data_IF_127287417418
#
_entry.id   IF_127287417418
#
_cell.length_a   1.000
_cell.length_b   1.000
_cell.length_c   1.000
_cell.angle_alpha   90.00
_cell.angle_beta   90.00
_cell.angle_gamma   90.00
#
_symmetry.space_group_name_H-M   'P 1'
#
loop_
_entity.id
_entity.type
_entity.pdbx_description
1 polymer ?
#
# COMPACT_ATOMS: atom_id res chain seq x y z
N UNK A 1 17.44 -3.73 -27.51
CA UNK A 1 16.37 -3.88 -26.36
C UNK A 1 16.20 -4.25 -25.15
N UNK A 2 17.21 -3.26 -24.51
CA UNK A 2 17.72 -4.00 -23.50
C UNK A 2 16.27 -3.56 -22.22
N UNK A 3 15.67 -4.51 -21.54
CA UNK A 3 14.41 -4.80 -20.99
C UNK A 3 15.09 -4.07 -19.45
N UNK A 4 14.86 -3.03 -19.12
CA UNK A 4 15.39 -2.92 -17.77
C UNK A 4 14.45 -3.56 -17.00
N UNK A 5 15.34 -4.57 -16.16
CA UNK A 5 14.76 -5.42 -15.30
C UNK A 5 14.22 -4.44 -14.16
N UNK A 6 13.07 -3.62 -14.00
CA UNK A 6 12.96 -3.13 -12.88
C UNK A 6 13.61 -3.92 -11.72
N UNK A 7 14.57 -3.69 -10.68
CA UNK A 7 14.61 -4.58 -9.56
C UNK A 7 13.55 -4.92 -8.50
N UNK A 8 13.11 -5.96 -8.54
CA UNK A 8 12.33 -6.67 -7.30
C UNK A 8 12.70 -6.63 -6.62
N UNK A 9 11.71 -5.62 -5.33
CA UNK A 9 11.76 -5.14 -3.79
C UNK A 9 12.27 -6.48 -3.01
N UNK A 10 13.04 -6.36 -2.37
CA UNK A 10 13.35 -7.61 -1.46
C UNK A 10 12.43 -7.76 -0.55
N UNK A 11 12.12 -9.33 -0.48
CA UNK A 11 11.48 -10.13 0.69
C UNK A 11 10.37 -9.13 1.01
N UNK A 12 9.28 -8.37 1.95
CA UNK A 12 7.53 -7.55 2.22
C UNK A 12 8.04 -6.18 1.37
N UNK A 13 9.27 -5.72 1.11
CA UNK A 13 8.60 -4.67 -0.04
C UNK A 13 8.04 -5.32 -0.85
N UNK A 14 8.22 -6.30 -1.82
CA UNK A 14 8.13 -6.38 -2.91
C UNK A 14 5.96 -6.21 -3.33
N UNK A 15 5.38 -6.61 -2.04
CA UNK A 15 3.92 -6.14 -1.90
C UNK A 15 4.28 -4.75 -1.92
N UNK A 16 4.63 -3.92 -1.22
CA UNK A 16 4.62 -2.73 -1.37
C UNK A 16 4.78 -1.91 -2.68
N UNK A 17 5.61 -2.34 -3.32
CA UNK A 17 6.12 -2.41 -4.70
C UNK A 17 5.11 -2.36 -5.62
N UNK A 18 4.61 -3.63 -5.83
CA UNK A 18 3.55 -4.08 -6.59
C UNK A 18 2.32 -3.59 -6.37
N UNK A 19 1.92 -3.01 -5.01
CA UNK A 19 0.69 -2.63 -4.33
C UNK A 19 0.90 -0.79 -5.24
N UNK A 20 1.30 -0.08 -5.08
CA UNK A 20 1.67 1.10 -5.66
C UNK A 20 1.88 1.12 -7.28
N UNK A 21 2.46 0.16 -8.06
CA UNK A 21 2.24 -0.04 -9.34
C UNK A 21 1.04 -0.58 -9.93
N UNK A 22 -0.29 -1.15 -8.95
CA UNK A 22 -1.02 -1.54 -9.49
C UNK A 22 -2.21 -0.73 -10.67
N UNK A 23 -1.81 0.94 -10.08
CA UNK A 23 -1.64 2.18 -11.14
C UNK A 23 -0.55 2.33 -11.68
N UNK A 24 -0.53 1.72 -13.45
CA UNK A 24 0.26 2.03 -14.36
C UNK A 24 -0.22 3.42 -14.80
N UNK A 25 0.92 4.17 -14.36
CA UNK A 25 0.58 6.03 -15.06
C UNK A 25 1.09 6.12 -16.33
N UNK A 26 1.44 5.48 -16.86
CA UNK A 26 1.99 5.80 -18.84
C UNK A 26 0.41 5.50 -19.92
N UNK A 27 0.11 3.98 -18.78
CA UNK A 27 -1.58 3.82 -19.56
C UNK A 27 -2.47 4.18 -18.92
N UNK A 28 -2.36 4.29 -17.47
CA UNK A 28 -3.86 5.09 -16.76
C UNK A 28 -4.59 3.76 -16.07
N UNK A 29 -3.92 1.91 -16.26
CA UNK A 29 -4.61 1.14 -16.28
C UNK A 29 -4.70 1.19 -14.61
N UNK A 30 -5.49 0.61 -14.09
CA UNK A 30 -5.63 0.25 -12.23
C UNK A 30 -6.41 -0.69 -12.10
N UNK A 31 -5.60 -1.63 -11.91
CA UNK A 31 -5.89 -3.26 -11.21
C UNK A 31 -6.60 -3.30 -10.18
N UNK A 32 -7.24 -2.11 -9.53
CA UNK A 32 -7.64 -2.33 -8.27
C UNK A 32 -9.35 -1.87 -8.86
N UNK A 33 -9.43 -0.92 -9.35
CA UNK A 33 -10.60 -0.70 -10.44
C UNK A 33 -11.40 -1.71 -10.52
N UNK A 34 -10.90 -3.03 -10.80
CA UNK A 34 -11.58 -4.34 -11.39
C UNK A 34 -11.52 -5.10 -10.16
N UNK A 35 -12.54 -5.36 -9.72
CA UNK A 35 -12.79 -6.84 -8.82
C UNK A 35 -12.23 -8.11 -9.46
N UNK A 36 -11.78 -8.42 -10.38
CA UNK A 36 -11.40 -9.55 -10.97
C UNK A 36 -9.43 -9.25 -10.71
N UNK A 37 -9.33 -8.37 -11.28
CA UNK A 37 -7.53 -7.77 -11.17
C UNK A 37 -7.25 -7.66 -9.74
N UNK A 38 -8.25 -6.94 -9.23
CA UNK A 38 -7.76 -6.78 -7.30
C UNK A 38 -8.06 -8.34 -6.70
N UNK A 39 -8.52 -9.11 -7.11
CA UNK A 39 -8.89 -10.67 -6.23
C UNK A 39 -7.20 -11.56 -6.80
N UNK A 40 -6.82 -11.28 -8.06
CA UNK A 40 -5.55 -11.38 -8.31
C UNK A 40 -3.83 -10.71 -7.48
N UNK A 41 -4.54 -9.52 -7.71
CA UNK A 41 -3.23 -8.93 -7.20
C UNK A 41 -3.51 -9.43 -5.58
N UNK A 42 -4.47 -9.82 -4.91
CA UNK A 42 -4.83 -9.75 -3.28
C UNK A 42 -3.77 -11.37 -3.58
N UNK A 43 -4.40 -12.38 -4.18
CA UNK A 43 -4.18 -14.14 -4.77
C UNK A 43 -2.36 -14.39 -4.53
N UNK A 44 -1.70 -13.50 -5.45
CA UNK A 44 -0.58 -12.94 -5.72
C UNK A 44 0.34 -12.79 -4.40
N UNK A 45 -0.19 -11.99 -3.35
CA UNK A 45 0.75 -12.16 -1.98
C UNK A 45 -0.20 -12.46 -1.12
N UNK A 46 -0.77 -13.97 -1.12
CA UNK A 46 -1.38 -14.32 -0.56
C UNK A 46 -2.45 -13.89 0.54
N UNK A 47 -3.00 -12.50 0.05
CA UNK A 47 -4.22 -11.84 1.05
C UNK A 47 -5.60 -12.22 0.83
N UNK A 48 -5.93 -11.60 2.09
CA UNK A 48 -7.18 -12.17 1.83
C UNK A 48 -8.20 -11.65 0.91
N UNK A 49 -9.02 -12.58 0.64
CA UNK A 49 -10.11 -11.86 -0.64
C UNK A 49 -11.04 -10.53 -0.22
N UNK A 50 -10.87 -9.68 -0.65
CA UNK A 50 -11.87 -8.42 -0.40
C UNK A 50 -13.55 -8.29 -1.23
N UNK A 51 -14.34 -8.02 -0.70
CA UNK A 51 -15.47 -7.54 -1.36
C UNK A 51 -14.99 -6.19 -1.96
N UNK A 52 -15.93 -6.15 -2.90
CA UNK A 52 -15.72 -4.59 -4.04
C UNK A 52 -15.74 -3.18 -3.13
N UNK A 53 -16.47 -2.81 -1.69
CA UNK A 53 -16.64 -2.33 -1.12
C UNK A 53 -15.17 -1.95 -0.41
N UNK A 54 -14.87 -2.91 0.09
CA UNK A 54 -13.12 -2.95 0.81
C UNK A 54 -12.28 -2.96 -0.35
N UNK A 55 -12.13 -2.93 -1.45
CA UNK A 55 -10.85 -2.70 -2.24
C UNK A 55 -10.98 -1.54 -2.84
N UNK A 56 -11.87 -1.09 -2.51
CA UNK A 56 -11.71 0.72 -2.30
C UNK A 56 -11.20 1.73 -1.34
N UNK A 57 -11.07 0.97 -0.39
CA UNK A 57 -10.13 1.38 0.80
C UNK A 57 -8.88 0.94 0.48
N UNK A 58 -8.38 0.44 -0.49
CA UNK A 58 -6.93 -0.08 -0.82
C UNK A 58 -6.37 1.72 -1.25
N UNK A 59 -7.25 2.23 -2.28
CA UNK A 59 -6.97 3.09 -2.84
C UNK A 59 -6.38 4.36 -2.35
N UNK A 60 -6.58 4.73 -0.81
CA UNK A 60 -6.07 5.83 0.00
C UNK A 60 -4.53 5.04 0.11
N UNK A 61 -4.96 4.03 0.59
CA UNK A 61 -3.50 3.57 1.21
C UNK A 61 -2.48 3.41 0.08
N UNK A 62 -2.99 3.36 -1.32
CA UNK A 62 -1.80 3.04 -2.42
C UNK A 62 -1.48 4.67 -3.04
N UNK A 63 -2.16 5.04 -2.22
CA UNK A 63 -1.78 7.30 -2.92
C UNK A 63 -1.26 7.26 -2.01
N UNK A 64 -0.91 6.90 -0.55
CA UNK A 64 -0.52 7.79 0.55
C UNK A 64 0.83 7.21 0.64
N UNK A 65 1.11 5.81 -0.25
CA UNK A 65 2.30 5.47 -0.25
C UNK A 65 2.89 6.06 -1.18
N UNK A 66 2.49 5.77 -2.42
CA UNK A 66 2.95 7.15 -4.05
C UNK A 66 3.62 8.33 -3.07
N UNK A 67 1.98 8.84 -2.33
CA UNK A 67 3.14 10.35 -2.22
C UNK A 67 4.08 10.25 -1.15
N UNK A 68 4.72 9.38 0.07
CA UNK A 68 5.24 9.36 0.48
C UNK A 68 6.70 8.77 0.09
N UNK A 69 6.57 7.98 -1.29
CA UNK A 69 7.58 7.41 -2.10
C UNK A 69 8.28 8.74 -2.76
N UNK A 70 7.69 9.51 -3.70
CA UNK A 70 7.56 10.61 -4.32
C UNK A 70 8.31 11.30 -3.32
N UNK A 71 7.63 12.23 -2.19
CA UNK A 71 8.17 12.82 -1.25
C UNK A 71 9.99 12.59 -0.88
N UNK A 72 9.94 11.12 -0.58
CA UNK A 72 11.51 10.56 -0.21
C UNK A 72 12.40 10.85 -1.58
N UNK A 73 11.65 10.73 -3.07
CA UNK A 73 13.08 10.73 -3.94
C UNK A 73 12.61 12.47 -4.33
N UNK A 74 12.58 13.15 -3.34
CA UNK A 74 12.66 14.49 -4.02
C UNK A 74 11.56 15.54 -4.48
N UNK A 75 10.87 14.33 -5.01
CA UNK A 75 9.67 15.03 -5.68
C UNK A 75 8.43 16.02 -4.79
N UNK A 76 8.62 17.39 -4.34
CA UNK A 76 7.37 17.73 -3.67
C UNK A 76 6.37 17.59 -4.17
N UNK A 77 4.84 16.52 -3.28
CA UNK A 77 3.80 16.66 -3.88
C UNK A 77 2.98 18.09 -4.17
N UNK A 78 2.74 18.05 -6.01
CA UNK A 78 2.21 19.35 -7.00
C UNK A 78 0.87 18.71 -7.29
N UNK A 79 0.12 18.29 -5.78
CA UNK A 79 -1.14 17.68 -5.82
C UNK A 79 -1.40 16.61 -6.12
N UNK A 80 -1.74 15.50 -4.90
CA UNK A 80 -2.02 14.28 -5.32
C UNK A 80 -4.16 13.89 -6.23
N UNK A 81 -3.73 13.01 -7.15
CA UNK A 81 -4.95 13.44 -7.65
C UNK A 81 -6.64 13.22 -6.86
N UNK A 82 -6.01 12.38 -5.52
CA UNK A 82 -7.53 12.42 -4.43
C UNK A 82 -7.43 13.58 -4.25
N UNK A 83 -6.76 14.80 -3.86
CA UNK A 83 -6.61 16.58 -3.35
C UNK A 83 -7.26 16.81 -4.36
N UNK A 84 -7.36 16.57 -5.62
CA UNK A 84 -8.21 17.61 -6.57
C UNK A 84 -9.62 17.83 -6.48
N UNK A 85 -10.32 16.17 -6.23
CA UNK A 85 -11.68 16.03 -5.88
C UNK A 85 -12.08 16.23 -4.60
N UNK A 86 -11.46 16.54 -3.55
CA UNK A 86 -11.57 16.83 -2.34
C UNK A 86 -12.35 18.58 -2.22
N UNK A 87 -11.74 19.39 -3.30
CA UNK A 87 -12.35 20.76 -3.21
C UNK A 87 -11.83 22.10 -1.94
N UNK A 88 -10.48 21.21 -1.93
CA UNK A 88 -9.56 21.53 -0.79
C UNK A 88 -8.07 22.67 -1.70
N UNK A 89 -9.21 23.96 -2.60
CA UNK A 89 -8.15 23.95 -3.17
C UNK A 89 -7.00 25.32 -2.69
N UNK A 90 -7.15 25.76 -1.46
CA UNK A 90 -6.55 26.78 -0.86
C UNK A 90 -6.17 26.37 0.34
N UNK A 91 -5.51 25.50 0.64
CA UNK A 91 -4.95 24.92 2.19
C UNK A 91 -3.63 24.57 1.64
N UNK A 92 -2.00 24.15 2.36
CA UNK A 92 -1.22 23.35 2.68
C UNK A 92 -1.31 21.88 2.36
N UNK A 93 -1.02 21.39 0.99
CA UNK A 93 -0.96 19.97 1.06
C UNK A 93 -1.00 18.95 2.28
N UNK A 94 -1.84 18.17 2.47
CA UNK A 94 -1.43 17.31 3.39
C UNK A 94 -0.34 16.77 3.66
N UNK A 95 0.73 16.55 4.77
CA UNK A 95 1.87 16.02 5.17
C UNK A 95 1.76 14.40 4.99
N UNK A 96 2.16 13.70 3.68
CA UNK A 96 2.20 12.80 3.26
C UNK A 96 1.93 11.35 3.98
N UNK A 97 3.30 11.98 4.95
CA UNK A 97 3.31 11.31 6.07
C UNK A 97 2.05 10.92 6.90
N UNK A 98 1.75 11.97 7.53
CA UNK A 98 1.12 12.09 7.99
C UNK A 98 -0.65 11.02 7.92
N UNK A 99 -1.00 11.30 6.80
CA UNK A 99 -1.92 10.36 6.08
C UNK A 99 -2.05 8.96 6.00
N UNK A 100 -0.03 8.63 5.62
CA UNK A 100 0.06 7.61 5.81
C UNK A 100 -0.17 6.56 7.09
N UNK A 101 0.51 7.39 8.13
CA UNK A 101 0.13 6.87 9.46
C UNK A 101 -0.88 6.55 9.75
N UNK A 102 -1.61 7.72 9.55
CA UNK A 102 -3.67 7.48 9.94
C UNK A 102 -3.90 6.23 9.61
N UNK A 103 -3.58 5.74 7.88
CA UNK A 103 -3.85 4.17 7.22
C UNK A 103 -3.22 3.40 8.36
N UNK A 104 -1.91 3.56 8.34
CA UNK A 104 -1.55 1.99 8.97
C UNK A 104 -1.86 1.83 10.41
N UNK A 105 -2.23 2.81 11.25
CA UNK A 105 -3.18 3.09 12.58
C UNK A 105 -4.16 1.61 12.74
N UNK A 106 -4.64 1.90 11.05
CA UNK A 106 -6.11 0.71 10.84
C UNK A 106 -5.85 -0.79 11.18
N UNK A 107 -4.28 -1.05 10.91
CA UNK A 107 -4.15 -2.33 10.52
C UNK A 107 -2.90 -2.59 12.27
N UNK A 108 -3.78 -3.30 12.93
CA UNK A 108 -2.83 -3.79 14.07
C UNK A 108 -1.64 -4.73 13.94
N UNK A 109 -0.79 -4.27 14.37
CA UNK A 109 0.34 -5.81 14.21
C UNK A 109 0.94 -6.48 16.13
N UNK A 110 0.85 -7.45 16.06
CA UNK A 110 1.57 -7.97 16.96
C UNK A 110 2.84 -8.55 16.93
N UNK A 111 3.95 -8.44 17.83
CA UNK A 111 5.48 -9.21 17.79
C UNK A 111 5.33 -10.57 17.75
N UNK A 112 5.39 -11.97 17.33
CA UNK A 112 5.38 -12.96 17.26
C UNK A 112 6.68 -13.37 17.63
N UNK A 113 7.48 -14.42 18.68
CA UNK A 113 8.06 -15.19 19.10
C UNK A 113 8.15 -16.68 18.63
N UNK A 114 8.88 -17.31 18.11
CA UNK A 114 8.39 -19.03 17.74
C UNK A 114 9.81 -18.94 19.09
N UNK A 115 9.42 -20.65 18.88
CA UNK A 115 10.43 -21.57 19.79
C UNK A 115 12.16 -21.73 19.34
N UNK A 116 12.26 -20.97 18.81
CA UNK A 116 13.80 -21.16 17.99
C UNK A 116 14.29 -19.80 18.63
N UNK A 117 13.16 -18.69 18.74
CA UNK A 117 13.53 -17.32 19.50
C UNK A 117 13.50 -16.56 18.07
N UNK A 118 13.08 -16.87 17.32
CA UNK A 118 13.06 -15.52 16.24
C UNK A 118 11.83 -14.71 16.17
N UNK A 119 11.64 -13.33 15.88
CA UNK A 119 11.16 -12.36 15.91
C UNK A 119 10.55 -12.26 14.81
N UNK A 120 9.19 -11.74 14.30
CA UNK A 120 8.65 -11.40 13.44
C UNK A 120 7.35 -10.04 13.65
N UNK A 121 7.39 -9.27 12.97
CA UNK A 121 6.03 -8.48 12.56
C UNK A 121 4.81 -9.06 11.62
N UNK A 122 4.13 -9.30 12.69
CA UNK A 122 2.67 -9.92 12.14
C UNK A 122 1.35 -9.25 11.97
N UNK A 123 0.10 -9.06 11.15
CA UNK A 123 -0.87 -8.81 11.94
C UNK A 123 -2.01 -9.28 12.85
N UNK A 124 -2.14 -8.66 13.81
CA UNK A 124 -3.11 -9.05 14.55
C UNK A 124 -4.34 -9.41 14.71
N UNK A 125 -4.87 -10.72 14.21
CA UNK A 125 -6.45 -10.82 13.92
C UNK A 125 -6.02 -11.69 13.21
N UNK A 126 -7.53 -12.57 12.71
CA UNK A 126 -7.95 -12.92 11.51
C UNK A 126 -7.24 -12.60 10.18
N UNK A 127 -7.05 -13.34 8.99
CA UNK A 127 -6.54 -12.77 7.62
C UNK A 127 -7.81 -12.45 6.85
N UNK A 128 -8.06 -11.19 7.22
CA UNK A 128 -9.68 -10.85 6.95
C UNK A 128 -9.61 -9.17 6.66
N UNK A 129 -10.57 -8.93 5.20
CA UNK A 129 -10.67 -7.11 5.91
C UNK A 129 -9.33 -6.74 5.40
N UNK A 130 -9.74 -5.57 4.89
CA UNK A 130 -8.64 -4.48 4.60
C UNK A 130 -7.31 -4.06 5.72
N UNK A 131 -7.95 -4.36 6.73
CA UNK A 131 -7.51 -3.97 7.95
C UNK A 131 -5.59 -4.95 8.21
N UNK A 132 -6.04 -5.94 7.62
CA UNK A 132 -5.70 -7.16 7.41
C UNK A 132 -4.24 -6.89 6.52
N UNK A 133 -4.62 -6.48 5.50
CA UNK A 133 -3.87 -5.73 4.41
C UNK A 133 -3.17 -4.82 4.32
N UNK A 134 -3.80 -3.97 5.30
CA UNK A 134 -2.60 -2.41 5.84
C UNK A 134 -1.75 -3.49 6.80
N UNK A 135 -2.49 -4.17 7.74
CA UNK A 135 -1.25 -4.45 8.67
C UNK A 135 0.43 -5.66 8.03
N UNK A 136 -0.25 -6.03 6.84
CA UNK A 136 1.13 -6.77 6.11
C UNK A 136 1.53 -5.95 5.28
N UNK A 137 1.15 -4.31 4.46
CA UNK A 137 1.60 -3.78 4.10
C UNK A 137 2.87 -2.99 5.74
N UNK A 138 2.48 -2.54 6.58
CA UNK A 138 2.46 -1.76 7.85
C UNK A 138 3.79 -2.77 8.35
N UNK A 139 4.02 -4.40 8.20
CA UNK A 139 4.86 -5.02 8.47
C UNK A 139 6.29 -4.88 7.82
N UNK A 140 5.42 -5.33 6.48
CA UNK A 140 6.57 -5.12 5.34
C UNK A 140 7.19 -4.10 5.21
N UNK A 141 7.00 -2.65 5.68
CA UNK A 141 7.38 -1.38 5.90
C UNK A 141 8.28 -1.37 7.12
N UNK A 142 8.40 -2.16 7.92
CA UNK A 142 8.96 -1.96 9.06
C UNK A 142 9.82 -3.05 9.11
N UNK A 143 10.40 -4.16 8.17
CA UNK A 143 11.04 -5.07 8.11
C UNK A 143 11.82 -4.78 6.85
N UNK A 144 12.07 -4.00 6.31
CA UNK A 144 12.52 -3.40 5.11
C UNK A 144 12.76 -2.06 5.06
#
# INVERSE_FOLDING_TARGET
>A
MERVSADIAPGGLALVQDLVNTLDLASGRDALSSAADATEFLARHSLPRLPPTEIIELLPLREALRAVLLAHAGHLPTKTPLHAAAGAANGPAPDPTAELNRLLATGPLLLRVDAEGAVALVPAGAPRGVSFVTARVAAAIAEG
#
